data_IF_821513024010
#
_entry.id   IF_821513024010
#
_cell.length_a   1.000
_cell.length_b   1.000
_cell.length_c   1.000
_cell.angle_alpha   90.00
_cell.angle_beta   90.00
_cell.angle_gamma   90.00
#
_symmetry.space_group_name_H-M   'P 1'
#
loop_
_entity.id
_entity.type
_entity.pdbx_description
1 polymer ?
#
# COMPACT_ATOMS: atom_id res chain seq x y z
N UNK A 1 -43.84 1.05 -47.81
CA UNK A 1 -42.34 1.49 -46.65
C UNK A 1 -42.75 2.07 -45.65
N UNK A 2 -43.01 2.14 -44.42
CA UNK A 2 -43.93 2.98 -43.45
C UNK A 2 -42.60 3.23 -42.71
N UNK A 3 -42.10 4.02 -42.49
CA UNK A 3 -40.63 4.66 -41.60
C UNK A 3 -41.64 4.94 -40.43
N UNK A 4 -41.54 4.13 -39.22
CA UNK A 4 -42.44 4.65 -37.56
C UNK A 4 -41.28 5.23 -37.51
N UNK A 5 -41.73 7.06 -36.91
CA UNK A 5 -40.63 7.45 -36.29
C UNK A 5 -41.11 7.63 -34.64
N UNK A 6 -40.26 7.22 -33.94
CA UNK A 6 -40.15 6.99 -32.44
C UNK A 6 -40.19 7.98 -31.40
N UNK A 7 -41.27 8.96 -30.94
CA UNK A 7 -40.83 9.91 -30.43
C UNK A 7 -40.00 9.87 -29.33
N UNK A 8 -38.89 10.78 -29.37
CA UNK A 8 -37.66 11.09 -28.51
C UNK A 8 -38.64 12.04 -27.39
N UNK A 9 -38.92 11.44 -26.29
CA UNK A 9 -39.23 11.74 -24.92
C UNK A 9 -38.17 12.24 -24.14
N UNK A 10 -38.17 13.78 -24.36
CA UNK A 10 -36.97 14.54 -23.85
C UNK A 10 -37.44 14.63 -22.12
N UNK A 11 -36.78 13.58 -21.49
CA UNK A 11 -36.42 14.23 -19.96
C UNK A 11 -36.85 13.18 -18.68
N UNK A 12 -36.17 11.62 -19.02
CA UNK A 12 -35.82 10.50 -18.34
C UNK A 12 -34.24 10.53 -17.85
N UNK A 13 -33.35 11.03 -18.65
CA UNK A 13 -32.05 10.86 -18.92
C UNK A 13 -31.51 10.94 -17.30
N UNK A 14 -31.74 11.91 -16.68
CA UNK A 14 -31.21 12.84 -15.63
C UNK A 14 -31.47 12.58 -13.93
N UNK A 15 -32.44 11.45 -13.75
CA UNK A 15 -32.72 10.87 -12.38
C UNK A 15 -31.84 10.12 -11.47
N UNK A 16 -31.05 9.80 -11.86
CA UNK A 16 -30.35 8.68 -11.15
C UNK A 16 -28.98 9.31 -10.48
N UNK A 17 -28.61 10.67 -11.00
CA UNK A 17 -27.30 11.40 -10.82
C UNK A 17 -28.00 12.13 -9.37
N UNK A 18 -28.97 12.43 -8.55
CA UNK A 18 -29.65 12.74 -7.26
C UNK A 18 -29.50 12.60 -5.97
N UNK A 19 -29.09 11.24 -5.85
CA UNK A 19 -29.45 10.77 -4.80
C UNK A 19 -28.11 11.40 -3.88
N UNK A 20 -27.39 12.62 -2.64
CA UNK A 20 -28.95 12.90 -1.84
C UNK A 20 -28.40 12.34 -0.53
N UNK A 21 -27.39 12.47 -0.29
CA UNK A 21 -26.48 12.27 1.29
C UNK A 21 -25.71 13.62 1.16
N UNK A 22 -26.52 14.57 1.91
CA UNK A 22 -25.64 15.39 2.74
C UNK A 22 -24.47 15.42 3.40
N UNK A 23 -23.99 14.14 3.29
CA UNK A 23 -23.01 14.46 4.26
C UNK A 23 -21.77 15.26 3.77
N UNK A 24 -20.68 16.24 4.27
CA UNK A 24 -20.07 16.27 4.08
C UNK A 24 -19.02 15.86 2.96
N UNK A 25 -18.55 16.32 1.66
CA UNK A 25 -17.34 15.73 0.85
C UNK A 25 -16.41 14.71 1.47
N UNK A 26 -16.39 13.77 2.16
CA UNK A 26 -15.70 13.14 2.88
C UNK A 26 -14.81 12.74 1.58
N UNK A 27 -13.77 12.96 1.17
CA UNK A 27 -13.14 12.76 -0.09
C UNK A 27 -12.43 10.99 0.55
N UNK A 28 -13.37 10.51 -0.20
CA UNK A 28 -12.72 9.22 0.19
C UNK A 28 -11.73 8.77 0.69
N UNK A 29 -11.25 8.50 2.12
CA UNK A 29 -10.17 8.61 2.59
C UNK A 29 -9.83 6.78 2.00
N UNK A 30 -10.67 5.57 1.58
CA UNK A 30 -10.27 4.24 0.97
C UNK A 30 -8.57 4.46 0.61
N UNK A 31 -8.67 4.93 -0.69
CA UNK A 31 -7.17 5.16 -1.21
C UNK A 31 -6.28 5.40 -0.50
N UNK A 32 -6.19 6.05 0.63
CA UNK A 32 -4.78 6.08 2.19
C UNK A 32 -5.12 4.87 2.78
N UNK A 33 -6.48 4.52 2.87
CA UNK A 33 -6.94 3.63 3.90
C UNK A 33 -6.48 2.10 3.40
N UNK A 34 -6.62 1.99 2.25
CA UNK A 34 -5.97 0.77 1.51
C UNK A 34 -4.49 1.14 0.91
N UNK A 35 -3.78 2.04 0.84
CA UNK A 35 -2.32 1.92 0.66
C UNK A 35 -1.28 1.94 2.07
N UNK A 36 -2.37 2.13 3.35
CA UNK A 36 -2.16 1.96 4.26
C UNK A 36 -1.98 0.28 5.03
N UNK A 37 -3.02 0.35 5.06
CA UNK A 37 -3.49 -1.64 5.18
C UNK A 37 -3.26 -2.85 4.98
N UNK A 38 -3.26 -2.73 3.55
CA UNK A 38 -2.67 -3.86 2.73
C UNK A 38 -1.41 -4.32 2.10
N UNK A 39 -1.46 -3.49 1.34
CA UNK A 39 0.04 -3.40 0.53
C UNK A 39 0.68 -1.97 0.16
N UNK A 40 1.96 -2.02 0.24
CA UNK A 40 2.27 -0.98 -0.32
C UNK A 40 2.71 -1.05 -1.83
N UNK A 41 1.94 0.22 -2.11
CA UNK A 41 1.82 0.64 -3.95
C UNK A 41 0.66 0.16 -4.62
N UNK A 42 -0.67 -0.55 -3.25
CA UNK A 42 -1.77 -0.87 -3.98
C UNK A 42 -2.78 0.98 -4.43
N UNK A 43 -2.40 1.93 -3.17
CA UNK A 43 -3.34 3.17 -3.53
C UNK A 43 -2.95 3.60 -4.85
N UNK A 44 -1.19 3.77 -5.37
CA UNK A 44 -0.81 3.98 -6.26
C UNK A 44 -2.06 3.33 -7.58
N UNK A 45 -1.80 2.46 -7.59
CA UNK A 45 -2.09 1.90 -8.45
C UNK A 45 -3.95 2.25 -9.07
N UNK A 46 -4.43 2.37 -7.36
CA UNK A 46 -6.25 3.02 -7.71
C UNK A 46 -5.91 4.38 -8.38
N UNK A 47 -4.61 5.47 -7.97
CA UNK A 47 -4.41 6.50 -8.28
C UNK A 47 -4.14 6.63 -10.06
N UNK A 48 -4.01 5.38 -10.83
CA UNK A 48 -3.64 5.16 -12.28
C UNK A 48 -2.00 5.42 -12.34
N UNK A 49 -1.56 5.31 -11.00
CA UNK A 49 0.57 5.60 -11.47
C UNK A 49 0.76 4.11 -11.34
N UNK A 50 0.38 3.56 -12.19
CA UNK A 50 1.20 1.99 -12.38
C UNK A 50 2.61 1.65 -12.14
N UNK A 51 3.19 2.81 -12.58
CA UNK A 51 4.83 2.97 -12.50
C UNK A 51 5.39 2.83 -11.21
N UNK A 52 5.02 3.86 -10.34
CA UNK A 52 5.23 4.25 -8.99
C UNK A 52 4.89 2.67 -7.86
N UNK A 53 3.62 2.68 -8.33
CA UNK A 53 2.96 1.27 -7.58
C UNK A 53 4.00 0.00 -7.68
N UNK A 54 3.97 -0.39 -9.19
CA UNK A 54 5.06 -1.52 -9.27
C UNK A 54 6.47 -0.81 -8.47
N UNK A 55 7.09 0.40 -9.10
CA UNK A 55 8.21 0.46 -8.22
C UNK A 55 8.24 0.04 -6.52
N UNK A 56 7.52 0.73 -6.10
CA UNK A 56 7.47 0.71 -4.37
C UNK A 56 7.16 -1.08 -4.05
N UNK A 57 6.02 -1.09 -4.79
CA UNK A 57 5.58 -2.69 -4.02
C UNK A 57 7.05 -3.86 -4.71
N UNK A 58 7.67 -3.64 -5.97
CA UNK A 58 8.68 -4.76 -6.02
C UNK A 58 10.02 -4.49 -4.98
N UNK A 59 9.89 -3.13 -4.55
CA UNK A 59 11.24 -2.74 -3.34
C UNK A 59 10.61 -3.05 -2.52
N UNK A 60 9.42 -3.21 -1.71
CA UNK A 60 9.00 -3.41 -0.50
C UNK A 60 8.80 -5.07 -0.53
N UNK A 61 8.47 -5.59 -1.61
CA UNK A 61 8.63 -7.07 -1.81
C UNK A 61 10.18 -7.85 -1.79
N UNK A 62 11.19 -6.82 -2.33
CA UNK A 62 12.51 -7.45 -2.33
C UNK A 62 13.28 -7.32 -0.26
N UNK A 63 12.44 -6.00 0.14
CA UNK A 63 13.12 -5.54 1.26
C UNK A 63 12.46 -7.03 2.19
N UNK A 64 11.40 -7.58 1.97
CA UNK A 64 10.73 -8.57 2.87
C UNK A 64 10.76 -9.82 2.84
N UNK A 65 11.48 -10.27 1.60
CA UNK A 65 12.16 -11.74 1.13
C UNK A 65 13.29 -11.40 1.49
N UNK A 66 14.21 -10.27 2.07
CA UNK A 66 15.28 -9.90 2.44
C UNK A 66 15.60 -10.39 3.66
N UNK A 67 14.25 -9.77 3.95
CA UNK A 67 14.31 -9.74 5.70
C UNK A 67 13.50 -11.48 6.35
N UNK A 68 13.34 -12.14 5.72
CA UNK A 68 12.58 -13.26 5.60
C UNK A 68 13.39 -14.29 5.80
N UNK A 69 14.50 -14.51 4.65
CA UNK A 69 15.36 -15.46 4.09
C UNK A 69 16.32 -15.31 5.55
N UNK A 70 16.87 -14.45 6.53
CA UNK A 70 17.68 -14.71 7.35
C UNK A 70 16.45 -15.23 9.13
N UNK A 71 15.76 -14.56 8.94
CA UNK A 71 14.84 -15.19 10.05
C UNK A 71 14.57 -16.60 9.73
N UNK A 72 13.91 -16.90 8.83
CA UNK A 72 13.77 -18.92 8.34
C UNK A 72 14.99 -19.20 8.67
N UNK A 73 16.25 -18.96 8.36
CA UNK A 73 17.44 -19.62 8.64
C UNK A 73 17.78 -19.69 10.24
N UNK A 74 17.29 -18.64 10.83
CA UNK A 74 17.63 -18.58 12.45
C UNK A 74 16.29 -19.30 12.98
N UNK A 75 15.23 -19.47 12.53
CA UNK A 75 14.29 -20.87 13.35
C UNK A 75 14.83 -22.43 12.96
N UNK A 76 15.82 -22.24 11.28
CA UNK A 76 15.76 -23.27 10.87
C UNK A 76 17.41 -23.73 12.02
N UNK A 77 18.18 -22.76 11.95
CA UNK A 77 19.91 -23.27 12.92
C UNK A 77 19.05 -23.53 14.60
N UNK A 78 18.24 -22.69 14.95
CA UNK A 78 17.30 -22.51 16.35
C UNK A 78 16.84 -24.31 16.51
N UNK A 79 15.86 -24.75 15.70
CA UNK A 79 15.22 -25.86 15.99
C UNK A 79 15.60 -27.09 15.41
N UNK A 80 16.67 -26.80 14.50
CA UNK A 80 17.55 -27.73 13.59
C UNK A 80 18.76 -28.27 13.95
N UNK A 81 19.47 -27.54 15.23
CA UNK A 81 20.45 -27.69 15.95
C UNK A 81 19.82 -28.01 17.66
N UNK A 82 18.26 -28.39 17.67
CA UNK A 82 17.88 -28.61 19.30
C UNK A 82 17.76 -30.21 18.91
N UNK A 83 18.44 -31.03 17.95
CA UNK A 83 18.70 -32.29 17.95
C UNK A 83 20.14 -33.13 18.09
N UNK A 84 20.65 -32.16 17.98
CA UNK A 84 22.60 -31.97 18.35
C UNK A 84 23.24 -31.06 19.02
N UNK A 85 23.16 -32.19 20.21
CA UNK A 85 24.01 -31.93 21.71
C UNK A 85 24.32 -30.20 21.44
N UNK A 86 23.74 -29.78 23.07
CA UNK A 86 23.85 -28.64 23.42
C UNK A 86 24.74 -28.27 24.21
N UNK A 87 26.18 -27.76 23.13
CA UNK A 87 26.92 -27.09 24.14
C UNK A 87 26.59 -25.45 23.94
N UNK A 88 25.51 -24.82 24.89
CA UNK A 88 24.95 -23.89 24.97
C UNK A 88 25.70 -22.44 25.29
N UNK A 89 27.12 -22.69 25.69
CA UNK A 89 27.87 -21.76 26.47
C UNK A 89 28.65 -20.44 25.11
N UNK A 90 28.64 -20.84 24.04
CA UNK A 90 29.00 -19.70 23.19
C UNK A 90 28.17 -18.93 22.67
N UNK A 91 27.05 -18.94 22.65
CA UNK A 91 25.55 -18.57 22.22
C UNK A 91 24.95 -17.06 22.10
N UNK A 92 25.81 -16.34 23.23
CA UNK A 92 25.15 -15.09 23.52
C UNK A 92 25.70 -13.32 22.35
N UNK A 93 27.23 -14.19 21.87
CA UNK A 93 27.48 -12.59 20.80
C UNK A 93 27.19 -13.12 19.08
N UNK A 94 26.86 -13.89 19.29
CA UNK A 94 26.29 -14.49 17.47
C UNK A 94 24.70 -14.16 17.55
N UNK A 95 24.09 -14.31 18.42
CA UNK A 95 22.50 -14.11 19.17
C UNK A 95 22.74 -12.19 18.86
N UNK A 96 23.45 -11.52 19.49
CA UNK A 96 23.34 -10.50 19.18
C UNK A 96 23.93 -9.50 17.97
N UNK A 97 24.89 -10.38 17.60
CA UNK A 97 25.04 -9.52 16.04
C UNK A 97 23.92 -10.05 14.87
N UNK A 98 23.51 -11.85 15.11
CA UNK A 98 22.34 -11.70 14.24
C UNK A 98 20.97 -10.90 14.79
N UNK A 99 20.08 -10.68 16.21
CA UNK A 99 19.14 -9.39 16.18
C UNK A 99 19.97 -8.25 15.30
N UNK A 100 21.20 -7.57 15.79
CA UNK A 100 21.53 -6.49 14.95
C UNK A 100 20.93 -6.32 13.51
N UNK A 101 21.73 -7.17 12.93
CA UNK A 101 21.33 -7.48 11.63
C UNK A 101 19.89 -7.76 10.94
N UNK A 102 19.21 -8.19 11.61
CA UNK A 102 17.84 -8.08 11.45
C UNK A 102 17.09 -6.95 12.11
N UNK A 103 16.99 -5.92 13.44
CA UNK A 103 16.68 -4.85 13.27
C UNK A 103 17.18 -3.81 12.31
N UNK A 104 18.43 -3.65 11.75
CA UNK A 104 19.19 -3.08 10.55
C UNK A 104 17.91 -3.12 9.40
N UNK A 105 17.74 -4.52 8.98
CA UNK A 105 16.93 -4.83 8.11
C UNK A 105 15.71 -4.26 8.27
N UNK A 106 15.13 -4.62 9.37
CA UNK A 106 13.45 -3.96 10.20
C UNK A 106 13.71 -2.77 9.91
N UNK A 107 14.72 -1.80 10.47
CA UNK A 107 14.46 -0.02 10.12
C UNK A 107 14.14 -0.22 9.21
N UNK A 108 15.57 -0.54 8.15
CA UNK A 108 15.38 -0.12 6.59
C UNK A 108 13.77 -0.65 6.20
N UNK A 109 12.97 -1.95 5.99
CA UNK A 109 12.00 -2.05 5.63
C UNK A 109 10.59 -0.86 6.03
N UNK A 110 10.94 -0.53 8.10
CA UNK A 110 10.11 0.29 8.57
C UNK A 110 9.98 2.05 7.60
N UNK A 111 11.43 2.06 7.26
CA UNK A 111 11.60 3.38 6.59
C UNK A 111 11.23 3.83 5.35
N UNK A 112 11.53 2.73 4.37
CA UNK A 112 10.63 2.35 2.89
C UNK A 112 9.19 2.23 3.39
N UNK A 113 8.23 1.84 3.64
CA UNK A 113 6.93 1.67 4.11
C UNK A 113 6.25 3.07 4.15
N UNK A 114 7.11 4.27 5.36
CA UNK A 114 7.04 5.11 6.40
C UNK A 114 6.67 6.17 4.84
N UNK A 115 8.13 5.77 3.65
CA UNK A 115 8.44 7.39 2.61
C UNK A 115 6.91 6.97 1.97
N UNK A 116 6.74 5.37 1.74
CA UNK A 116 5.63 5.11 0.41
C UNK A 116 4.60 5.99 1.27
N UNK A 117 4.02 5.65 2.17
CA UNK A 117 2.66 6.48 2.69
C UNK A 117 2.83 7.73 2.61
N UNK A 118 3.63 8.83 3.07
CA UNK A 118 3.68 9.94 2.74
C UNK A 118 4.14 10.99 1.09
N UNK A 119 4.41 9.56 0.37
CA UNK A 119 4.27 10.25 -1.26
C UNK A 119 2.69 9.95 -1.65
N UNK A 120 2.07 8.70 -1.46
CA UNK A 120 0.88 8.53 -1.40
C UNK A 120 0.36 9.99 -0.76
N UNK A 121 0.64 10.20 0.15
CA UNK A 121 -0.68 11.43 0.88
C UNK A 121 0.09 12.98 0.10
N UNK A 122 1.26 13.14 0.03
CA UNK A 122 1.98 14.59 -0.82
C UNK A 122 0.73 14.44 -1.95
N UNK A 123 0.75 13.54 -2.86
CA UNK A 123 0.22 13.56 -4.28
C UNK A 123 -1.78 13.42 -4.19
N UNK A 124 -1.92 12.97 -2.98
CA UNK A 124 -3.37 12.88 -2.95
C UNK A 124 -3.96 14.25 -2.47
N UNK A 125 -2.87 14.88 -1.72
CA UNK A 125 -3.05 16.47 -0.97
C UNK A 125 -2.88 17.13 -2.13
N UNK A 126 -1.85 17.28 -3.68
CA UNK A 126 -1.78 17.71 -4.97
C UNK A 126 -2.65 17.56 -5.96
N UNK A 127 -3.65 16.66 -5.78
CA UNK A 127 -4.72 16.63 -6.46
C UNK A 127 -5.74 17.21 -5.76
N UNK A 128 -6.17 17.37 -4.75
CA UNK A 128 -7.18 17.99 -4.17
C UNK A 128 -7.49 19.26 -4.41
N UNK A 129 -5.72 19.97 -4.22
CA UNK A 129 -5.38 21.64 -4.33
C UNK A 129 -5.58 22.02 -5.69
N UNK A 130 -5.85 21.21 -7.01
CA UNK A 130 -5.99 21.01 -8.09
C UNK A 130 -7.63 21.21 -8.03
N UNK A 131 -8.30 20.37 -7.61
CA UNK A 131 -10.01 20.64 -7.86
C UNK A 131 -10.47 21.87 -7.75
N UNK A 132 -9.79 22.37 -6.38
CA UNK A 132 -10.39 23.65 -5.71
C UNK A 132 -10.39 25.10 -6.83
N UNK A 133 -8.95 25.23 -7.56
CA UNK A 133 -8.92 25.84 -8.89
C UNK A 133 -9.69 26.17 -9.70
N UNK A 134 -10.22 24.50 -10.11
CA UNK A 134 -10.88 23.98 -11.43
C UNK A 134 -12.34 24.83 -11.14
N UNK A 135 -12.94 24.89 -9.84
CA UNK A 135 -14.20 25.39 -9.36
C UNK A 135 -14.61 26.91 -8.97
N UNK A 136 -12.99 27.31 -9.00
CA UNK A 136 -13.50 28.67 -8.23
C UNK A 136 -13.08 29.79 -9.90
N UNK A 137 -13.58 28.98 -11.01
CA UNK A 137 -12.86 29.58 -12.39
C UNK A 137 -13.82 29.59 -13.39
#
# INVERSE_FOLDING_TARGET
>A
MNTQAQPMIPGVENRFQGGGTGGNPVASRLPILLSSLVFPGLGQMFQRRWYSGIFFGVVFFASLVALVIPVVETIIAFYGMANIDATFDAAPDAAKRLAGQIGIRFAWAIAIYVINIVDVGVADMRRRSKQHILIAT
#
